data_IF_555357195349
#
_entry.id   IF_555357195349
#
_cell.length_a   1.000
_cell.length_b   1.000
_cell.length_c   1.000
_cell.angle_alpha   90.00
_cell.angle_beta   90.00
_cell.angle_gamma   90.00
#
_symmetry.space_group_name_H-M   'P 1'
#
loop_
_entity.id
_entity.type
_entity.pdbx_description
1 polymer ?
#
# COMPACT_ATOMS: atom_id res chain seq x y z
N UNK A 1 22.55 -6.22 -43.53
CA UNK A 1 21.20 -6.88 -43.37
C UNK A 1 20.58 -6.53 -41.63
N UNK A 2 20.05 -6.27 -41.51
CA UNK A 2 19.19 -5.76 -39.97
C UNK A 2 19.76 -6.64 -39.25
N UNK A 3 19.74 -6.54 -37.98
CA UNK A 3 19.25 -5.61 -36.74
C UNK A 3 19.19 -6.55 -35.31
N UNK A 4 19.33 -6.13 -34.23
CA UNK A 4 19.16 -7.18 -33.36
C UNK A 4 18.81 -6.12 -32.49
N UNK A 5 17.44 -5.87 -32.59
CA UNK A 5 17.14 -4.79 -31.08
C UNK A 5 17.11 -5.09 -30.29
N UNK A 6 17.86 -4.46 -29.22
CA UNK A 6 17.36 -4.23 -27.37
C UNK A 6 16.65 -4.41 -26.48
N UNK A 7 16.07 -5.55 -26.28
CA UNK A 7 14.51 -5.84 -25.62
C UNK A 7 14.14 -4.56 -24.61
N UNK A 8 13.64 -3.73 -24.18
CA UNK A 8 13.20 -2.50 -24.00
C UNK A 8 13.00 -2.56 -22.70
N UNK A 9 13.51 -2.20 -22.08
CA UNK A 9 13.30 -1.54 -20.15
C UNK A 9 11.56 -2.16 -20.02
N UNK A 10 11.84 -2.30 -18.95
CA UNK A 10 10.43 -1.92 -18.04
C UNK A 10 10.43 -1.02 -17.60
N UNK A 11 9.66 -0.67 -18.53
CA UNK A 11 8.78 0.75 -18.25
C UNK A 11 7.71 0.26 -17.15
N UNK A 12 7.34 1.32 -16.06
CA UNK A 12 6.46 0.92 -15.36
C UNK A 12 4.78 0.80 -16.15
N UNK A 13 4.47 -1.18 -16.02
CA UNK A 13 3.36 -1.11 -16.32
C UNK A 13 2.06 -0.58 -16.04
N UNK A 14 0.99 0.48 -16.86
CA UNK A 14 0.02 1.14 -16.40
C UNK A 14 -0.90 0.08 -16.35
N UNK A 15 -1.37 -0.21 -15.26
CA UNK A 15 -2.59 -1.06 -14.64
C UNK A 15 -3.64 -0.35 -14.92
N UNK A 16 -4.54 -0.43 -16.01
CA UNK A 16 -5.85 -0.08 -16.01
C UNK A 16 -6.35 0.45 -14.48
N UNK A 17 -7.59 1.41 -14.88
CA UNK A 17 -7.72 1.75 -13.75
C UNK A 17 -9.36 1.02 -13.11
N UNK A 18 -9.80 0.63 -13.55
CA UNK A 18 -10.45 -0.31 -13.00
C UNK A 18 -9.83 -1.55 -12.20
N UNK A 19 -8.94 -2.34 -12.58
CA UNK A 19 -8.22 -3.23 -12.45
C UNK A 19 -7.16 -2.89 -11.02
N UNK A 20 -6.87 -1.66 -11.01
CA UNK A 20 -6.13 -0.89 -10.09
C UNK A 20 -7.54 -0.72 -8.58
N UNK A 21 -8.42 -0.41 -9.01
CA UNK A 21 -9.52 -0.17 -7.93
C UNK A 21 -9.84 -1.67 -6.93
N UNK A 22 -9.76 -2.64 -8.20
CA UNK A 22 -9.86 -3.94 -7.21
C UNK A 22 -8.83 -4.46 -6.70
N UNK A 23 -7.63 -4.64 -7.18
CA UNK A 23 -6.70 -4.84 -6.49
C UNK A 23 -6.59 -4.00 -4.94
N UNK A 24 -6.80 -2.58 -5.13
CA UNK A 24 -6.70 -1.90 -3.93
C UNK A 24 -7.93 -2.40 -2.91
N UNK A 25 -8.69 -2.97 -3.48
CA UNK A 25 -10.19 -3.22 -2.59
C UNK A 25 -9.81 -4.59 -1.99
N UNK A 26 -9.23 -5.07 -2.88
CA UNK A 26 -8.29 -7.49 -2.78
C UNK A 26 -7.99 -6.77 -1.68
N UNK A 27 -6.70 -6.07 -1.44
CA UNK A 27 -5.56 -5.74 -0.87
C UNK A 27 -5.96 -5.77 0.69
N UNK A 28 -6.85 -3.93 0.89
CA UNK A 28 -7.48 -3.85 2.34
C UNK A 28 -8.30 -4.83 2.69
N UNK A 29 -9.02 -5.56 2.30
CA UNK A 29 -9.68 -6.85 2.64
C UNK A 29 -8.57 -7.73 3.07
N UNK A 30 -7.82 -8.47 2.14
CA UNK A 30 -6.94 -9.00 2.99
C UNK A 30 -5.98 -8.09 4.56
N UNK A 31 -6.07 -6.90 4.42
CA UNK A 31 -4.84 -6.77 5.87
C UNK A 31 -6.18 -6.49 6.69
N UNK A 32 -7.26 -6.53 6.38
CA UNK A 32 -8.56 -6.43 7.54
C UNK A 32 -8.45 -7.47 8.08
N UNK A 33 -8.60 -9.00 7.28
CA UNK A 33 -9.50 -10.07 7.73
C UNK A 33 -7.65 -10.52 8.16
N UNK A 34 -6.47 -10.02 7.89
CA UNK A 34 -5.16 -10.42 8.37
C UNK A 34 -4.92 -9.89 9.77
N UNK A 35 -5.44 -8.76 10.57
CA UNK A 35 -5.41 -8.18 11.11
C UNK A 35 -6.22 -8.23 12.28
N UNK A 36 -7.62 -8.52 12.04
CA UNK A 36 -8.83 -9.40 13.00
C UNK A 36 -8.34 -10.80 13.38
N UNK A 37 -7.54 -11.50 12.71
CA UNK A 37 -7.02 -12.84 12.93
C UNK A 37 -5.99 -12.65 13.73
N UNK A 38 -5.31 -11.55 14.56
CA UNK A 38 -4.35 -11.63 15.45
C UNK A 38 -4.72 -12.34 16.85
N UNK A 39 -4.43 -12.89 17.64
CA UNK A 39 -4.56 -12.94 19.30
C UNK A 39 -3.46 -11.71 19.82
N UNK A 40 -3.99 -11.56 21.05
CA UNK A 40 -3.12 -10.78 21.48
C UNK A 40 -1.78 -11.30 22.08
N UNK A 41 -1.44 -12.92 21.92
CA UNK A 41 -0.39 -13.34 22.26
C UNK A 41 0.67 -13.00 20.82
N UNK A 42 -0.22 -12.85 19.18
CA UNK A 42 0.02 -12.99 18.35
C UNK A 42 1.04 -11.45 18.49
N UNK A 43 0.76 -10.51 18.66
CA UNK A 43 0.78 -9.23 18.60
C UNK A 43 1.99 -8.89 19.43
N UNK A 44 2.14 -10.01 20.60
CA UNK A 44 3.85 -10.00 20.99
C UNK A 44 5.15 -10.76 20.33
N UNK A 45 4.53 -11.53 18.95
CA UNK A 45 5.47 -12.56 18.63
C UNK A 45 6.71 -11.44 17.84
N UNK A 46 7.86 -11.62 17.80
CA UNK A 46 8.65 -10.74 16.98
C UNK A 46 8.08 -11.20 15.31
N UNK A 47 8.70 -10.46 14.72
CA UNK A 47 8.54 -10.31 13.48
C UNK A 47 9.63 -9.03 11.95
N UNK A 48 10.45 -9.68 11.61
CA UNK A 48 11.35 -9.35 11.08
C UNK A 48 10.68 -8.38 9.33
N UNK A 49 10.70 -7.07 9.86
CA UNK A 49 10.12 -6.12 8.64
C UNK A 49 11.10 -5.06 8.38
N UNK A 50 11.66 -5.36 6.60
CA UNK A 50 12.29 -3.74 6.29
C UNK A 50 13.59 -4.04 6.79
N UNK A 51 14.14 -5.45 7.46
CA UNK A 51 15.09 -5.94 8.18
C UNK A 51 15.37 -5.61 9.65
N UNK A 52 14.25 -4.94 9.98
CA UNK A 52 14.18 -4.27 11.51
C UNK A 52 13.51 -5.52 12.06
N UNK A 53 14.28 -5.68 13.51
CA UNK A 53 13.24 -6.66 14.43
C UNK A 53 12.64 -5.68 15.37
N UNK A 54 11.18 -6.14 15.50
CA UNK A 54 9.62 -5.66 15.71
C UNK A 54 8.62 -6.45 16.14
N UNK A 55 8.14 -6.03 17.11
CA UNK A 55 6.56 -7.15 17.31
C UNK A 55 5.94 -6.78 15.94
N UNK A 56 4.69 -7.90 16.08
CA UNK A 56 3.19 -7.80 15.27
C UNK A 56 2.86 -6.49 15.28
N UNK A 57 2.50 -6.60 16.72
CA UNK A 57 2.08 -4.92 16.82
C UNK A 57 2.57 -4.23 16.83
N UNK A 58 3.99 -3.74 16.78
CA UNK A 58 4.84 -2.89 15.98
C UNK A 58 4.86 -2.74 14.50
N UNK A 59 4.53 -3.72 14.12
CA UNK A 59 4.18 -4.01 12.82
C UNK A 59 2.92 -3.22 12.13
N UNK A 60 1.85 -3.94 12.90
CA UNK A 60 0.19 -2.88 12.60
C UNK A 60 0.55 -1.30 12.60
N UNK A 61 1.50 -0.69 13.76
CA UNK A 61 1.43 0.53 14.11
C UNK A 61 2.18 1.10 12.86
N UNK A 62 3.52 0.57 12.37
CA UNK A 62 3.82 0.66 11.31
C UNK A 62 3.08 1.35 10.36
N UNK A 63 2.15 0.18 10.01
CA UNK A 63 1.49 0.07 8.71
C UNK A 63 0.45 1.42 8.44
N UNK A 64 -0.10 1.62 10.03
CA UNK A 64 -0.89 2.05 9.92
C UNK A 64 -0.32 3.55 9.84
N UNK A 65 0.45 4.08 10.54
CA UNK A 65 1.30 5.27 10.52
C UNK A 65 2.13 5.87 8.38
N UNK A 66 2.44 4.61 7.91
CA UNK A 66 2.79 4.14 6.47
C UNK A 66 1.08 4.99 6.09
N UNK A 67 0.16 4.37 6.38
CA UNK A 67 -1.23 4.24 5.81
C UNK A 67 -1.75 6.12 5.85
N UNK A 68 -1.52 6.10 6.91
CA UNK A 68 -1.86 8.09 6.92
C UNK A 68 -0.88 9.26 6.24
N UNK A 69 -0.14 8.71 6.36
CA UNK A 69 1.27 9.63 5.33
C UNK A 69 0.77 9.52 4.00
N UNK A 70 0.73 8.40 3.24
CA UNK A 70 -0.24 8.07 1.78
C UNK A 70 -1.16 8.55 1.70
N UNK A 71 -2.21 8.62 2.63
CA UNK A 71 -3.85 9.10 2.53
C UNK A 71 -3.72 10.81 2.28
N UNK A 72 -2.33 11.35 3.18
CA UNK A 72 -2.21 12.62 3.32
C UNK A 72 -1.65 13.54 1.70
N UNK A 73 -0.86 12.70 1.34
CA UNK A 73 -0.54 13.28 -0.24
C UNK A 73 -1.29 12.57 -0.67
N UNK A 74 -2.52 12.03 -0.76
CA UNK A 74 -3.68 11.79 -1.88
C UNK A 74 -4.50 12.69 -1.99
N UNK A 75 -4.62 13.53 -0.44
CA UNK A 75 -5.54 14.36 -0.56
C UNK A 75 -4.54 15.82 -1.06
N UNK A 76 -3.60 15.72 -0.51
CA UNK A 76 -2.96 17.10 -1.38
C UNK A 76 -2.77 16.57 -3.05
N UNK A 77 -2.44 15.93 -3.70
CA UNK A 77 -3.00 15.70 -4.85
C UNK A 77 -3.82 15.97 -5.25
N UNK A 78 -5.17 15.63 -4.88
CA UNK A 78 -6.86 15.12 -5.11
C UNK A 78 -7.35 17.40 -4.97
N UNK A 79 -6.05 17.65 -3.73
CA UNK A 79 -6.94 19.11 -4.41
C UNK A 79 -5.96 20.19 -5.21
N UNK A 80 -4.58 19.43 -5.85
CA UNK A 80 -3.68 19.94 -6.55
C UNK A 80 -4.33 20.03 -8.07
N UNK A 81 -5.39 19.06 -7.92
CA UNK A 81 -6.14 18.76 -9.70
C UNK A 81 -7.74 19.46 -9.53
N UNK A 82 -7.70 19.93 -8.22
CA UNK A 82 -9.51 20.89 -7.93
C UNK A 82 -10.43 19.39 -7.79
N UNK A 83 -10.29 18.32 -6.80
CA UNK A 83 -11.02 17.25 -6.42
C UNK A 83 -11.02 17.38 -5.39
N UNK A 84 -12.00 17.57 -4.07
CA UNK A 84 -12.46 18.36 -2.72
C UNK A 84 -12.76 16.64 -2.28
N UNK A 85 -11.96 16.23 -1.69
CA UNK A 85 -12.10 14.63 -0.98
C UNK A 85 -13.56 14.65 -0.15
N UNK A 86 -14.20 13.73 -0.01
CA UNK A 86 -15.47 13.70 0.57
C UNK A 86 -15.13 13.47 2.44
N UNK A 87 -14.00 13.29 2.38
CA UNK A 87 -13.18 12.45 4.13
C UNK A 87 -12.77 13.71 4.58
N UNK A 88 -12.25 14.80 3.84
CA UNK A 88 -11.59 15.83 4.29
C UNK A 88 -12.24 17.08 4.60
N UNK A 89 -13.43 16.80 6.18
CA UNK A 89 -13.11 17.83 6.74
C UNK A 89 -12.87 18.47 7.70
#
# INVERSE_FOLDING_TARGET
>A
GAGGGRGGGRGAQAIEPEKLQEALKTSYANLQKAIEGLSDADLKAPVKLFGRDMTKEDAVRFLFGDQHEHLGQSIAYARSNGVVPPWSK
#
